data_IF_910197296009
#
_entry.id   IF_910197296009
#
_cell.length_a   1.000
_cell.length_b   1.000
_cell.length_c   1.000
_cell.angle_alpha   90.00
_cell.angle_beta   90.00
_cell.angle_gamma   90.00
#
_symmetry.space_group_name_H-M   'P 1'
#
loop_
_entity.id
_entity.type
_entity.pdbx_description
1 polymer ?
#
# COMPACT_ATOMS: atom_id res chain seq x y z
N UNK A 1 -25.62 -11.06 2.88
CA UNK A 1 -24.34 -10.43 2.62
C UNK A 1 -24.82 -8.77 3.29
N UNK A 2 -25.14 -7.31 2.33
CA UNK A 2 -25.13 -6.65 2.50
C UNK A 2 -26.41 -5.97 3.53
N UNK A 3 -27.24 -6.61 4.03
CA UNK A 3 -28.19 -6.86 5.47
C UNK A 3 -26.82 -6.24 6.47
N UNK A 4 -26.00 -6.55 6.84
CA UNK A 4 -25.23 -6.81 7.65
C UNK A 4 -24.36 -5.53 7.50
N UNK A 5 -23.98 -4.03 8.47
CA UNK A 5 -23.87 -3.33 9.03
C UNK A 5 -22.04 -3.33 8.82
N UNK A 6 -21.06 -4.07 9.80
CA UNK A 6 -20.08 -4.78 9.27
C UNK A 6 -19.36 -5.02 7.61
N UNK A 7 -20.39 -5.92 7.07
CA UNK A 7 -20.14 -6.17 5.92
C UNK A 7 -20.33 -4.85 4.56
N UNK A 8 -21.30 -4.10 5.13
CA UNK A 8 -21.67 -2.61 4.12
C UNK A 8 -19.95 -1.81 4.78
N UNK A 9 -19.81 -1.95 6.02
CA UNK A 9 -18.17 -1.16 6.33
C UNK A 9 -17.01 -1.31 5.78
N UNK A 10 -16.84 -3.00 5.45
CA UNK A 10 -15.71 -3.44 4.98
C UNK A 10 -16.22 -3.15 3.41
N UNK A 11 -16.72 -3.47 2.57
CA UNK A 11 -16.86 -2.73 1.26
C UNK A 11 -16.59 -1.46 0.97
N UNK A 12 -17.02 -0.40 1.63
CA UNK A 12 -16.77 0.65 1.55
C UNK A 12 -15.02 0.72 2.02
N UNK A 13 -14.57 0.51 3.16
CA UNK A 13 -12.94 0.59 3.43
C UNK A 13 -12.47 -0.59 2.56
N UNK A 14 -12.62 -1.08 1.84
CA UNK A 14 -12.06 -2.05 0.56
C UNK A 14 -12.11 -1.09 -0.62
N UNK A 15 -13.36 -0.32 -0.88
CA UNK A 15 -13.26 0.71 -1.82
C UNK A 15 -12.29 2.01 -1.76
N UNK A 16 -12.31 2.79 -0.74
CA UNK A 16 -11.46 3.47 0.00
C UNK A 16 -9.86 3.41 -0.22
N UNK A 17 -9.52 1.89 0.21
CA UNK A 17 -8.11 1.38 0.05
C UNK A 17 -7.63 1.28 -1.54
N UNK A 18 -8.92 0.69 -2.32
CA UNK A 18 -8.52 -0.02 -3.62
C UNK A 18 -8.05 1.72 -4.10
N UNK A 19 -9.29 2.57 -4.47
CA UNK A 19 -9.26 3.87 -4.24
C UNK A 19 -7.31 4.72 -4.17
N UNK A 20 -7.00 4.26 -3.39
CA UNK A 20 -5.42 4.77 -3.23
C UNK A 20 -4.74 3.88 -3.74
N UNK A 21 -4.75 2.62 -3.22
CA UNK A 21 -3.74 1.93 -3.81
C UNK A 21 -3.63 1.39 -5.30
N UNK A 22 -4.40 1.79 -5.58
CA UNK A 22 -4.67 0.92 -7.35
C UNK A 22 -3.48 2.48 -8.04
N UNK A 23 -3.83 4.10 -8.17
CA UNK A 23 -3.17 4.95 -8.45
C UNK A 23 -1.61 5.03 -7.71
N UNK A 24 -1.71 4.79 -6.92
CA UNK A 24 -0.69 5.44 -5.92
C UNK A 24 0.41 3.83 -6.26
N UNK A 25 0.05 2.97 -6.15
CA UNK A 25 0.62 1.74 -6.45
C UNK A 25 1.22 1.55 -8.20
N UNK A 26 0.12 2.38 -8.80
CA UNK A 26 0.84 2.70 -10.55
C UNK A 26 2.24 3.30 -10.54
N UNK A 27 2.22 4.65 -9.92
CA UNK A 27 3.51 5.24 -9.81
C UNK A 27 4.70 4.69 -9.27
N UNK A 28 3.98 3.52 -8.50
CA UNK A 28 5.58 2.92 -7.39
C UNK A 28 5.88 1.64 -8.30
N UNK A 29 5.39 1.18 -8.70
CA UNK A 29 5.76 0.40 -10.41
C UNK A 29 6.68 0.92 -11.01
N UNK A 30 5.62 1.61 -11.67
CA UNK A 30 6.24 3.27 -12.45
C UNK A 30 7.89 3.31 -12.58
N UNK A 31 7.76 3.82 -11.05
CA UNK A 31 9.34 4.49 -10.65
C UNK A 31 10.21 3.15 -10.26
N UNK A 32 9.64 2.04 -10.42
CA UNK A 32 10.34 0.91 -9.66
C UNK A 32 10.83 0.88 -8.25
N UNK A 33 10.13 1.32 -7.42
CA UNK A 33 10.07 1.68 -6.02
C UNK A 33 9.43 0.40 -5.37
N UNK A 34 8.65 -0.65 -6.06
CA UNK A 34 7.95 -1.71 -5.62
C UNK A 34 8.41 -2.02 -4.09
N UNK A 35 9.43 -2.53 -3.99
CA UNK A 35 10.50 -2.61 -2.76
C UNK A 35 10.03 -0.98 -1.44
N UNK A 36 9.95 -0.38 -1.88
CA UNK A 36 9.66 0.82 -1.07
C UNK A 36 8.62 0.30 0.19
N UNK A 37 7.45 0.59 -0.89
CA UNK A 37 5.78 -0.15 -0.48
C UNK A 37 6.07 -1.50 0.64
N UNK A 38 7.19 -2.07 0.89
CA UNK A 38 7.48 -3.34 1.29
C UNK A 38 8.18 -3.16 2.55
N UNK A 39 9.51 -2.49 2.57
CA UNK A 39 9.46 -1.10 3.73
C UNK A 39 8.90 -0.99 4.34
N UNK A 40 8.15 -0.06 4.03
CA UNK A 40 6.97 0.97 4.84
C UNK A 40 6.42 -0.20 5.27
N UNK A 41 5.41 -1.12 5.00
CA UNK A 41 4.70 -1.91 5.28
C UNK A 41 5.49 -2.50 7.16
N UNK A 42 6.49 -2.97 7.03
CA UNK A 42 6.94 -3.32 8.08
C UNK A 42 7.82 -2.85 8.75
N UNK A 43 7.99 -1.42 8.72
CA UNK A 43 8.25 -0.38 9.23
C UNK A 43 6.54 0.43 10.48
N UNK A 44 5.89 0.17 9.22
CA UNK A 44 4.59 0.35 9.68
C UNK A 44 3.84 -0.64 10.88
N UNK A 45 3.75 -1.50 10.38
CA UNK A 45 4.16 -2.81 11.50
C UNK A 45 4.24 -2.59 12.77
N UNK A 46 6.10 -1.72 13.07
CA UNK A 46 6.78 -1.99 13.80
C UNK A 46 6.20 -0.83 14.80
N UNK A 47 6.08 0.27 14.32
CA UNK A 47 4.85 1.55 15.03
C UNK A 47 3.62 0.83 15.07
N UNK A 48 2.98 0.57 14.66
CA UNK A 48 1.29 0.10 14.89
C UNK A 48 1.48 -1.02 16.35
N UNK A 49 2.42 -1.66 16.05
CA UNK A 49 3.15 -2.55 17.56
C UNK A 49 3.18 -1.62 18.54
N UNK A 50 4.08 -0.67 17.88
CA UNK A 50 4.24 0.32 19.32
C UNK A 50 3.46 1.34 20.01
N UNK A 51 2.53 1.62 19.02
CA UNK A 51 1.35 2.50 19.68
C UNK A 51 0.36 1.67 19.75
N UNK A 52 0.05 0.39 20.09
CA UNK A 52 -0.61 -0.58 20.75
C UNK A 52 0.35 -0.49 22.00
N UNK A 53 1.12 -0.86 22.29
CA UNK A 53 1.22 -0.88 23.57
C UNK A 53 1.12 0.23 24.44
N UNK A 54 1.44 1.69 24.02
CA UNK A 54 0.93 2.55 24.30
C UNK A 54 -0.69 2.69 24.62
N UNK A 55 -0.97 1.90 24.42
CA UNK A 55 -3.05 1.94 24.38
C UNK A 55 -3.42 3.19 22.72
N UNK A 56 -2.61 3.27 22.15
CA UNK A 56 -3.10 4.20 20.93
C UNK A 56 -3.43 3.24 19.50
N UNK A 57 -4.54 4.03 19.02
CA UNK A 57 -4.39 3.61 17.77
C UNK A 57 -3.13 2.54 16.72
N UNK A 58 -3.40 1.72 16.63
CA UNK A 58 -2.33 1.10 15.50
C UNK A 58 -2.21 1.96 13.99
N UNK A 59 -3.35 2.13 13.41
CA UNK A 59 -3.84 3.32 12.63
C UNK A 59 -2.20 4.51 12.40
N UNK A 60 -2.39 5.41 13.87
CA UNK A 60 -1.92 5.97 14.16
C UNK A 60 -0.35 6.24 14.09
N UNK A 61 0.01 4.55 14.68
CA UNK A 61 1.37 4.29 14.93
C UNK A 61 1.72 3.61 13.50
N UNK A 62 1.06 3.20 12.60
CA UNK A 62 1.75 2.59 11.35
C UNK A 62 1.97 4.17 10.44
N UNK A 63 1.05 4.69 10.56
CA UNK A 63 1.15 6.23 9.34
C UNK A 63 2.24 6.80 9.75
N UNK A 64 2.06 7.57 11.22
CA UNK A 64 3.35 8.19 11.83
C UNK A 64 4.90 7.21 11.48
N UNK A 65 5.09 6.11 11.39
CA UNK A 65 6.51 5.43 11.45
C UNK A 65 6.87 5.17 10.07
N UNK A 66 5.37 5.14 9.36
CA UNK A 66 5.27 4.90 7.66
C UNK A 66 6.09 6.16 6.84
N UNK A 67 5.13 7.54 7.51
CA UNK A 67 5.51 8.68 7.20
C UNK A 67 6.69 9.26 7.28
N UNK A 68 7.97 9.25 8.94
CA UNK A 68 8.64 9.48 8.82
C UNK A 68 9.90 8.97 8.37
N UNK A 69 9.49 7.21 8.32
CA UNK A 69 10.59 6.21 7.37
C UNK A 69 10.47 6.62 5.73
N UNK A 70 9.70 6.59 5.42
CA UNK A 70 9.45 7.25 3.84
C UNK A 70 9.83 8.70 3.52
N UNK A 71 9.92 9.03 4.89
CA UNK A 71 11.08 10.65 4.29
C UNK A 71 12.04 10.57 4.54
N UNK A 72 12.43 9.63 5.70
CA UNK A 72 13.84 9.18 5.57
C UNK A 72 14.84 8.33 4.37
N UNK A 73 13.45 7.54 3.54
CA UNK A 73 14.31 6.72 2.70
C UNK A 73 14.23 7.58 1.07
N UNK A 74 13.27 8.65 1.21
CA UNK A 74 13.36 9.92 0.22
C UNK A 74 14.55 10.56 0.30
N UNK A 75 14.98 10.90 1.81
CA UNK A 75 16.42 12.04 1.61
C UNK A 75 17.68 11.35 1.51
N UNK A 76 17.36 9.65 2.18
CA UNK A 76 18.53 9.04 2.02
C UNK A 76 19.06 8.66 0.29
N UNK A 77 17.95 8.50 -0.58
CA UNK A 77 18.20 8.21 -1.93
C UNK A 77 19.64 8.68 -2.71
N UNK A 78 21.00 9.59 -1.61
CA UNK A 78 21.89 10.01 -2.62
C UNK A 78 23.16 8.63 -2.62
N UNK A 79 23.56 8.89 -3.75
CA UNK A 79 24.55 8.03 -4.30
C UNK A 79 25.80 6.86 -3.77
N UNK A 80 25.84 7.71 -2.19
CA UNK A 80 26.68 6.88 -1.23
C UNK A 80 26.59 5.55 -0.67
N UNK A 81 25.32 5.36 -0.74
CA UNK A 81 25.31 4.19 -0.07
C UNK A 81 23.68 3.56 -1.25
N UNK A 82 23.67 2.21 -1.46
CA UNK A 82 22.69 1.68 -2.34
C UNK A 82 21.92 1.76 -1.76
N UNK A 83 20.24 2.10 -2.75
CA UNK A 83 19.21 2.46 -2.18
C UNK A 83 18.41 0.85 -1.64
N UNK A 84 18.82 0.04 -2.15
CA UNK A 84 18.42 -1.40 -1.72
C UNK A 84 19.38 -2.17 -0.21
N UNK A 85 20.23 -1.14 -0.01
CA UNK A 85 21.08 -1.60 1.72
C UNK A 85 19.94 -0.75 2.46
N UNK A 86 19.83 0.24 1.74
CA UNK A 86 19.33 1.60 3.53
C UNK A 86 18.02 0.97 3.35
N UNK A 87 17.13 0.75 2.11
CA UNK A 87 15.82 -0.37 2.51
C UNK A 87 16.17 -1.44 3.25
N UNK A 88 17.06 -2.32 3.34
CA UNK A 88 17.56 -3.75 3.78
C UNK A 88 17.34 -3.45 5.33
N UNK A 89 18.26 -2.42 5.51
CA UNK A 89 18.61 -2.27 6.98
C UNK A 89 17.14 -1.45 7.74
N UNK A 90 16.29 -0.68 6.97
CA UNK A 90 15.35 -0.15 7.58
C UNK A 90 14.37 -1.14 7.80
N UNK A 91 14.16 -2.31 6.91
CA UNK A 91 13.32 -3.62 7.07
C UNK A 91 14.43 -4.42 8.05
N UNK A 92 14.96 -4.45 8.30
CA UNK A 92 15.89 -5.51 9.48
C UNK A 92 15.55 -4.83 10.70
N UNK A 93 15.93 -3.50 10.78
CA UNK A 93 15.80 -2.88 11.98
C UNK A 93 14.04 -2.89 12.38
N UNK A 94 12.82 -2.62 11.22
CA UNK A 94 11.38 -2.43 11.62
C UNK A 94 10.78 -4.02 12.10
N UNK A 95 12.22 -5.36 11.35
CA UNK A 95 11.35 -6.20 11.84
C UNK A 95 11.67 -6.90 13.12
N UNK A 96 12.90 -6.37 13.70
CA UNK A 96 13.45 -6.89 14.85
C UNK A 96 12.53 -5.88 16.44
N UNK A 97 12.56 -4.58 15.98
CA UNK A 97 11.21 -4.11 16.62
C UNK A 97 10.17 -4.58 16.44
N UNK A 98 9.43 -4.91 15.34
CA UNK A 98 8.57 -5.40 15.33
C UNK A 98 7.81 -6.62 16.00
N UNK A 99 8.82 -7.78 16.08
CA UNK A 99 9.27 -8.84 16.71
C UNK A 99 9.09 -8.61 18.44
N UNK A 100 10.28 -7.47 18.88
CA UNK A 100 10.00 -7.02 20.12
C UNK A 100 8.65 -6.75 20.38
N UNK A 101 8.04 -5.57 19.78
CA UNK A 101 6.05 -5.63 20.32
C UNK A 101 5.94 -6.46 20.28
N UNK A 102 5.81 -7.38 19.37
CA UNK A 102 4.97 -9.18 19.42
C UNK A 102 5.05 -9.58 21.01
N UNK A 103 6.37 -9.71 21.43
CA UNK A 103 6.43 -10.59 22.55
C UNK A 103 5.71 -9.37 23.93
N UNK A 104 6.02 -8.15 23.76
CA UNK A 104 5.04 -7.87 24.87
C UNK A 104 3.50 -7.47 24.34
N UNK A 105 2.88 -7.97 23.25
CA UNK A 105 1.65 -8.28 22.95
C UNK A 105 1.10 -9.65 23.06
N UNK A 106 2.24 -10.33 23.81
CA UNK A 106 1.40 -11.88 24.30
C UNK A 106 0.50 -12.39 25.05
N UNK A 107 -0.39 -11.29 25.11
CA UNK A 107 -1.68 -11.12 25.79
C UNK A 107 -2.87 -11.35 25.09
N UNK A 108 -2.42 -11.24 23.69
CA UNK A 108 -3.27 -10.31 22.59
C UNK A 108 -2.81 -11.33 21.17
N UNK A 109 -3.28 -12.42 21.23
CA UNK A 109 -2.55 -13.37 20.13
C UNK A 109 -4.09 -12.49 19.01
N UNK A 110 -4.87 -12.17 19.11
CA UNK A 110 -5.78 -11.42 18.19
C UNK A 110 -5.21 -10.34 17.64
N UNK A 111 -5.03 -9.37 18.64
CA UNK A 111 -4.04 -8.17 17.47
C UNK A 111 -2.70 -8.55 17.03
N UNK A 112 -1.85 -9.28 17.46
CA UNK A 112 -1.20 -9.83 16.54
C UNK A 112 -1.45 -10.08 15.40
N UNK A 113 -2.39 -10.82 15.11
CA UNK A 113 -2.95 -11.85 14.25
C UNK A 113 -3.43 -10.49 13.07
N UNK A 114 -4.11 -9.25 13.94
CA UNK A 114 -4.90 -8.75 13.15
C UNK A 114 -3.92 -7.64 12.31
N UNK A 115 -2.95 -7.38 13.04
CA UNK A 115 -1.71 -6.48 12.54
C UNK A 115 -1.21 -7.63 10.94
N UNK A 116 -0.95 -8.30 11.67
CA UNK A 116 -0.12 -9.38 10.21
C UNK A 116 -1.14 -9.40 9.11
N UNK A 117 -2.52 -10.00 9.00
CA UNK A 117 -2.96 -10.48 8.18
C UNK A 117 -4.49 -9.70 7.79
N UNK A 118 -4.63 -8.48 8.58
CA UNK A 118 -5.67 -7.64 8.03
C UNK A 118 -6.75 -7.86 9.11
N UNK A 119 -8.25 -6.88 9.56
CA UNK A 119 -8.97 -7.29 9.53
C UNK A 119 -9.92 -6.38 9.42
N UNK A 120 -10.23 -6.53 8.42
CA UNK A 120 -11.27 -5.66 7.28
C UNK A 120 -12.57 -5.99 7.90
N UNK A 121 -13.47 -7.17 8.53
CA UNK A 121 -14.29 -7.12 9.23
C UNK A 121 -14.13 -6.00 10.72
N UNK A 122 -13.76 -5.96 11.29
CA UNK A 122 -13.60 -5.53 12.28
C UNK A 122 -13.40 -3.71 12.71
N UNK A 123 -13.26 -3.24 11.32
CA UNK A 123 -13.36 -1.75 10.87
C UNK A 123 -14.86 -0.97 11.88
N UNK A 124 -14.49 -0.04 12.35
CA UNK A 124 -15.91 0.62 12.97
C UNK A 124 -16.31 1.44 11.87
N UNK A 125 -17.89 1.87 11.90
CA UNK A 125 -17.97 3.06 11.17
C UNK A 125 -17.52 4.28 11.24
N UNK A 126 -17.50 4.74 12.45
CA UNK A 126 -16.15 6.08 12.51
C UNK A 126 -15.48 5.80 12.12
N UNK A 127 -14.42 5.46 11.75
CA UNK A 127 -13.04 5.09 11.37
C UNK A 127 -13.10 5.23 9.71
N UNK A 128 -14.43 4.95 9.32
CA UNK A 128 -14.34 5.26 7.58
C UNK A 128 -14.73 7.21 7.25
N UNK A 129 -14.83 7.57 8.33
CA UNK A 129 -14.56 8.71 8.24
C UNK A 129 -13.03 9.58 7.74
N UNK A 130 -12.28 9.07 9.08
CA UNK A 130 -10.75 9.35 9.08
C UNK A 130 -10.33 8.41 7.84
N UNK A 131 -10.75 7.28 6.99
CA UNK A 131 -10.43 6.80 6.07
C UNK A 131 -10.39 7.49 5.00
N UNK A 132 -11.64 7.57 4.93
CA UNK A 132 -12.42 8.72 3.39
C UNK A 132 -11.48 10.00 3.78
N UNK A 133 -11.19 10.64 4.53
CA UNK A 133 -10.38 11.83 4.55
C UNK A 133 -8.70 11.55 3.98
N UNK A 134 -8.39 10.65 4.61
CA UNK A 134 -6.89 9.99 3.98
C UNK A 134 -6.89 9.48 3.16
N UNK A 135 -7.90 9.04 2.05
CA UNK A 135 -8.37 8.52 0.70
C UNK A 135 -8.20 9.94 0.10
N UNK A 136 -9.29 10.57 0.14
CA UNK A 136 -9.22 11.45 -0.47
C UNK A 136 -7.82 12.43 -0.01
N UNK A 137 -7.38 13.21 0.57
CA UNK A 137 -5.97 13.68 0.70
C UNK A 137 -5.07 12.77 0.32
N UNK A 138 -4.94 11.45 -0.04
CA UNK A 138 -3.60 10.92 -1.01
C UNK A 138 -4.10 11.10 -1.77
N UNK A 139 -5.20 11.11 -2.68
CA UNK A 139 -5.53 11.27 -3.96
C UNK A 139 -5.60 12.54 -4.55
N UNK A 140 -6.02 13.57 -3.81
CA UNK A 140 -5.56 14.69 -4.38
C UNK A 140 -4.14 15.47 -4.36
N UNK A 141 -2.74 15.21 -3.39
CA UNK A 141 -1.58 15.06 -3.18
C UNK A 141 -1.37 14.09 -4.25
N UNK A 142 -1.53 13.17 -4.93
CA UNK A 142 -0.90 12.63 -5.90
C UNK A 142 -1.14 13.08 -6.70
N UNK A 143 -3.14 13.60 -6.88
CA UNK A 143 -3.18 14.42 -8.35
C UNK A 143 -2.26 15.73 -8.56
N UNK A 144 -2.11 16.31 -7.94
CA UNK A 144 -1.36 17.66 -7.74
C UNK A 144 0.48 17.06 -8.37
N UNK A 145 1.25 15.79 -7.58
CA UNK A 145 2.59 15.35 -7.85
C UNK A 145 1.95 14.57 -8.65
N UNK A 146 1.69 14.28 -9.98
CA UNK A 146 1.23 12.95 -10.69
C UNK A 146 1.97 14.14 -12.06
N UNK A 147 2.11 15.00 -12.74
CA UNK A 147 2.72 15.63 -13.44
C UNK A 147 4.55 15.97 -13.11
N UNK A 148 4.54 16.32 -12.25
CA UNK A 148 5.90 16.30 -11.93
C UNK A 148 6.35 14.97 -11.96
N UNK A 149 5.77 13.98 -11.05
CA UNK A 149 6.62 12.67 -10.87
C UNK A 149 6.05 11.82 -12.18
N UNK A 150 5.37 11.98 -13.16
CA UNK A 150 5.53 11.42 -14.98
C UNK A 150 6.56 11.77 -15.44
N UNK A 151 7.11 13.13 -15.34
CA UNK A 151 7.88 13.70 -16.06
C UNK A 151 9.48 13.48 -15.58
N UNK A 152 9.80 13.68 -14.14
CA UNK A 152 11.32 12.91 -13.39
C UNK A 152 10.80 11.44 -13.72
N UNK A 153 10.12 10.47 -13.89
CA UNK A 153 10.43 9.07 -14.16
C UNK A 153 10.51 8.72 -15.55
N UNK A 154 10.26 9.84 -16.89
CA UNK A 154 10.58 9.39 -18.26
C UNK A 154 12.03 10.20 -18.21
N UNK A 155 12.04 11.66 -17.46
CA UNK A 155 13.17 11.99 -18.10
C UNK A 155 13.66 12.93 -16.93
N UNK A 156 14.61 11.91 -15.42
CA UNK A 156 15.21 13.00 -15.10
C UNK A 156 16.10 14.09 -15.05
N UNK A 157 16.87 13.69 -15.87
CA UNK A 157 18.00 15.09 -16.35
C UNK A 157 16.86 16.29 -16.58
N UNK A 158 15.96 15.85 -17.80
CA UNK A 158 15.27 17.24 -18.01
C UNK A 158 14.33 17.79 -16.97
N UNK A 159 13.89 16.69 -16.40
CA UNK A 159 13.33 17.37 -14.96
C UNK A 159 13.77 18.56 -14.16
N UNK A 160 15.42 17.83 -14.01
CA UNK A 160 15.89 18.56 -13.07
C UNK A 160 16.51 19.45 -13.56
N UNK A 161 16.85 19.75 -14.72
CA UNK A 161 17.35 21.52 -15.55
C UNK A 161 16.14 21.90 -15.48
N UNK A 162 14.80 22.02 -15.62
CA UNK A 162 13.61 22.78 -15.58
C UNK A 162 13.36 23.03 -13.81
N UNK A 163 13.84 22.51 -13.02
CA UNK A 163 13.74 22.93 -11.59
C UNK A 163 12.82 22.21 -10.97
N UNK A 164 12.60 20.75 -11.27
CA UNK A 164 12.04 19.97 -10.01
C UNK A 164 13.10 19.26 -9.64
N UNK A 165 12.53 19.90 -8.08
CA UNK A 165 13.66 19.29 -6.93
C UNK A 165 13.25 17.93 -7.30
N UNK A 166 13.56 16.80 -7.62
CA UNK A 166 14.03 15.09 -7.43
C UNK A 166 13.36 14.82 -5.77
N UNK A 167 14.74 15.61 -4.99
CA UNK A 167 14.70 14.43 -3.77
C UNK A 167 13.27 15.40 -2.87
N UNK A 168 13.29 16.56 -2.68
CA UNK A 168 11.57 17.01 -2.61
C UNK A 168 10.43 16.07 -2.93
N UNK A 169 10.24 15.85 -4.30
CA UNK A 169 9.49 14.70 -5.07
C UNK A 169 9.51 13.37 -4.30
N UNK A 170 10.46 13.29 -4.32
CA UNK A 170 10.65 11.51 -3.58
C UNK A 170 10.44 10.95 -2.18
N UNK A 171 10.71 12.39 -1.32
CA UNK A 171 10.24 12.43 -0.06
C UNK A 171 8.72 11.91 -0.05
N UNK A 172 8.20 13.61 -0.37
CA UNK A 172 6.71 13.16 -0.36
C UNK A 172 6.26 12.20 -1.17
N UNK A 173 6.52 11.66 -2.62
CA UNK A 173 6.21 10.51 -2.85
C UNK A 173 5.85 9.17 -1.77
N UNK A 174 7.39 9.32 -1.08
CA UNK A 174 7.40 7.71 0.08
C UNK A 174 6.65 8.18 0.61
N UNK A 175 6.84 9.70 1.32
CA UNK A 175 5.72 9.62 2.84
C UNK A 175 4.11 9.63 2.34
N UNK A 176 3.46 9.76 0.58
CA UNK A 176 2.17 9.11 0.54
C UNK A 176 2.04 8.22 0.00
N UNK A 177 2.80 7.22 -0.18
CA UNK A 177 3.25 5.68 -0.10
C UNK A 177 2.97 5.13 1.48
N UNK A 178 3.82 5.56 2.29
CA UNK A 178 3.42 5.12 4.16
C UNK A 178 2.18 5.38 4.21
N UNK A 179 1.39 6.56 3.99
CA UNK A 179 -0.08 6.88 3.99
C UNK A 179 -1.00 5.85 3.69
N UNK A 180 -0.53 5.38 2.41
CA UNK A 180 -1.62 4.24 0.91
C UNK A 180 -1.25 2.84 1.86
N UNK A 181 0.09 2.58 2.25
CA UNK A 181 0.48 1.07 2.91
C UNK A 181 -0.26 1.06 4.27
N UNK A 182 -0.32 2.15 5.10
CA UNK A 182 -1.26 1.95 6.55
C UNK A 182 -2.54 2.09 6.04
N UNK A 183 -3.25 2.76 4.93
CA UNK A 183 -4.39 2.01 4.51
C UNK A 183 -4.59 1.20 4.03
N UNK A 184 -3.80 0.58 2.85
CA UNK A 184 -4.24 -0.74 2.64
C UNK A 184 -3.97 -1.97 3.69
N UNK A 185 -3.16 -1.86 4.75
CA UNK A 185 -2.81 -3.04 5.92
C UNK A 185 -3.43 -3.17 6.75
N UNK A 186 -5.22 -2.42 6.99
CA UNK A 186 -5.96 -2.28 7.72
C UNK A 186 -6.79 -3.20 6.57
N UNK A 187 -6.67 -3.76 5.36
CA UNK A 187 -7.88 -4.82 4.44
C UNK A 187 -6.51 -5.95 4.56
N UNK A 188 -5.72 -6.50 4.51
CA UNK A 188 -4.86 -7.39 3.75
C UNK A 188 -4.28 -7.64 4.78
N UNK A 189 -3.53 -6.79 5.53
CA UNK A 189 -2.36 -7.00 6.92
C UNK A 189 -0.97 -6.83 5.98
N UNK A 190 -0.24 -6.35 7.06
CA UNK A 190 0.93 -5.95 6.34
C UNK A 190 1.92 -6.65 5.88
N UNK A 191 1.42 -8.20 5.72
CA UNK A 191 2.00 -9.02 5.02
C UNK A 191 1.68 -9.41 3.57
N UNK A 192 0.64 -8.80 3.44
CA UNK A 192 -0.34 -8.96 1.96
C UNK A 192 -0.61 -7.47 1.42
N UNK A 193 0.17 -6.09 1.63
CA UNK A 193 -0.36 -5.25 1.65
C UNK A 193 0.58 -5.23 0.04
N UNK A 194 1.37 -5.51 -0.43
CA UNK A 194 1.68 -5.68 -1.60
C UNK A 194 1.24 -6.40 -2.74
N UNK A 195 0.29 -7.28 -2.50
CA UNK A 195 -0.53 -7.65 -3.01
C UNK A 195 -1.63 -6.72 -3.67
N UNK A 196 -2.61 -5.93 -2.96
CA UNK A 196 -3.40 -5.04 -3.66
C UNK A 196 -2.56 -4.50 -3.83
N UNK A 197 -1.62 -3.40 -3.59
CA UNK A 197 -0.81 -2.01 -4.30
C UNK A 197 -0.21 -2.56 -5.57
N UNK A 198 1.02 -3.63 -5.56
CA UNK A 198 1.60 -4.33 -6.94
C UNK A 198 1.20 -4.56 -7.74
N UNK A 199 0.79 -5.64 -6.94
CA UNK A 199 -0.08 -6.63 -7.83
C UNK A 199 -1.30 -5.60 -9.55
N UNK A 200 -2.03 -5.14 -9.10
CA UNK A 200 -3.09 -4.70 -9.90
C UNK A 200 -2.25 -3.26 -10.87
N UNK A 201 -1.39 -2.45 -10.06
CA UNK A 201 -0.66 -1.76 -10.48
C UNK A 201 0.50 -2.67 -12.01
N UNK A 202 0.90 -3.56 -11.14
CA UNK A 202 1.89 -4.01 -12.57
C UNK A 202 1.70 -4.72 -13.27
N UNK A 203 0.21 -5.89 -13.75
CA UNK A 203 -0.81 -5.48 -14.37
C UNK A 203 -1.01 -4.93 -15.10
N UNK A 204 -1.69 -3.70 -14.76
CA UNK A 204 -2.01 -2.75 -15.59
C UNK A 204 -1.18 -2.29 -16.24
N UNK A 205 0.40 -1.84 -15.64
CA UNK A 205 1.57 -1.35 -16.46
C UNK A 205 1.62 -2.63 -17.89
N UNK A 206 1.45 -3.43 -17.35
CA UNK A 206 2.33 -4.91 -18.29
C UNK A 206 1.26 -5.19 -19.70
N UNK A 207 -0.32 -4.74 -19.52
CA UNK A 207 -0.93 -4.64 -20.49
C UNK A 207 -0.74 -2.87 -21.15
N UNK A 208 -0.05 -2.77 -20.87
CA UNK A 208 0.23 -1.28 -21.76
C UNK A 208 -0.10 0.28 -21.70
N UNK A 209 -1.61 0.13 -20.86
CA UNK A 209 -2.14 1.56 -20.46
C UNK A 209 -1.30 2.96 -20.33
N UNK A 210 -1.85 3.51 -21.36
CA UNK A 210 -1.51 5.53 -20.75
C UNK A 210 -1.47 5.37 -19.27
N UNK A 211 -1.12 6.58 -18.97
CA UNK A 211 -0.62 6.96 -17.64
C UNK A 211 -2.49 6.81 -16.74
N UNK A 212 -3.16 7.59 -17.66
CA UNK A 212 -4.49 8.10 -17.09
C UNK A 212 -5.66 6.52 -16.82
N UNK A 213 -5.24 6.06 -17.67
CA UNK A 213 -5.59 4.84 -17.90
C UNK A 213 -5.24 3.66 -17.44
N UNK A 214 -4.13 3.85 -16.84
CA UNK A 214 -3.64 2.50 -16.46
C UNK A 214 -3.58 2.73 -14.76
N UNK A 215 -3.56 4.10 -14.17
CA UNK A 215 -4.75 4.09 -13.01
C UNK A 215 -6.34 3.63 -13.10
N UNK A 216 -6.54 4.08 -13.62
CA UNK A 216 -7.70 3.63 -13.89
C UNK A 216 -8.11 2.27 -13.56
N UNK A 217 -7.20 1.38 -14.50
CA UNK A 217 -7.24 -0.01 -14.61
C UNK A 217 -6.54 -0.74 -13.35
N UNK A 218 -5.76 0.11 -12.92
CA UNK A 218 -4.76 -0.58 -11.51
C UNK A 218 -5.85 -0.68 -10.22
N UNK A 219 -6.70 0.78 -10.33
CA UNK A 219 -7.46 0.84 -9.49
C UNK A 219 -8.87 -0.38 -9.30
N UNK A 220 -9.74 -0.27 -10.66
CA UNK A 220 -10.59 -1.31 -11.13
C UNK A 220 -10.12 -2.73 -10.67
N UNK A 221 -8.59 -2.86 -10.84
CA UNK A 221 -8.37 -4.52 -10.58
C UNK A 221 -8.28 -4.21 -9.15
N UNK A 222 -7.44 -3.63 -8.87
CA UNK A 222 -7.56 -3.20 -7.05
C UNK A 222 -8.73 -3.31 -6.07
N UNK A 223 -9.80 -2.94 -6.71
CA UNK A 223 -11.30 -3.06 -6.34
C UNK A 223 -11.94 -4.39 -6.48
N UNK A 224 -11.87 -5.11 -7.59
CA UNK A 224 -12.03 -6.35 -8.14
C UNK A 224 -11.51 -7.55 -6.98
N UNK A 225 -10.29 -6.99 -6.92
CA UNK A 225 -9.37 -8.27 -5.78
C UNK A 225 -9.98 -8.21 -4.12
N UNK A 226 -10.44 -7.20 -3.32
CA UNK A 226 -10.39 -6.51 -2.84
C UNK A 226 -12.47 -6.88 -2.55
N UNK A 227 -13.04 -6.72 -3.27
CA UNK A 227 -14.66 -6.98 -3.33
C UNK A 227 -14.74 -8.86 -3.16
N UNK A 228 -13.62 -8.85 -4.52
CA UNK A 228 -14.10 -10.69 -4.72
C UNK A 228 -13.66 -11.28 -3.83
N UNK A 229 -12.77 -10.52 -3.41
CA UNK A 229 -11.81 -11.56 -1.70
C UNK A 229 -12.47 -11.48 -0.67
N UNK A 230 -13.08 -10.07 -0.56
CA UNK A 230 -14.83 -10.08 0.19
C UNK A 230 -15.85 -10.75 0.38
N UNK A 231 -15.93 -11.11 -0.91
CA UNK A 231 -17.21 -12.02 -1.61
C UNK A 231 -17.20 -13.42 -1.34
N UNK A 232 -15.74 -13.92 -1.93
CA UNK A 232 -15.42 -15.18 -1.67
C UNK A 232 -15.20 -15.45 0.06
N UNK A 233 -14.18 -14.91 0.54
CA UNK A 233 -14.32 -15.42 1.92
C UNK A 233 -16.14 -15.56 2.37
N UNK A 234 -16.69 -14.30 2.42
CA UNK A 234 -18.30 -14.76 2.93
C UNK A 234 -18.52 -16.15 2.67
N UNK A 235 -18.02 -17.01 1.58
CA UNK A 235 -18.63 -18.19 0.99
C UNK A 235 -18.20 -19.28 1.25
N UNK A 236 -16.82 -18.93 1.37
CA UNK A 236 -15.86 -20.33 2.10
C UNK A 236 -15.38 -20.64 3.58
N UNK A 237 -15.51 -19.41 4.35
CA UNK A 237 -14.85 -19.21 5.24
C UNK A 237 -13.76 -19.39 5.60
N UNK A 238 -12.78 -18.82 4.88
CA UNK A 238 -11.12 -18.51 4.60
C UNK A 238 -11.56 -16.99 4.78
N UNK A 239 -10.04 -16.65 5.55
CA UNK A 239 -9.62 -15.27 5.67
C UNK A 239 -9.66 -14.59 4.37
N UNK A 240 -10.44 -12.73 3.86
CA UNK A 240 -10.67 -12.32 3.08
C UNK A 240 -9.25 -11.83 2.24
N UNK A 241 -8.16 -11.79 3.00
CA UNK A 241 -6.29 -11.58 2.59
C UNK A 241 -6.34 -12.71 2.18
N UNK A 242 -6.25 -14.01 2.32
CA UNK A 242 -6.30 -15.24 1.61
C UNK A 242 -6.92 -14.89 -0.13
N UNK A 243 -7.56 -14.40 -0.06
CA UNK A 243 -8.77 -14.53 -1.31
C UNK A 243 -8.24 -13.40 -2.13
N UNK A 244 -7.85 -12.04 -1.16
CA UNK A 244 -7.19 -11.13 -1.65
C UNK A 244 -5.94 -11.62 -2.59
N UNK A 245 -5.17 -12.18 -2.05
CA UNK A 245 -4.20 -12.60 -2.74
C UNK A 245 -3.81 -13.52 -3.89
N UNK A 246 -4.73 -14.07 -3.32
CA UNK A 246 -4.95 -15.51 -4.86
C UNK A 246 -5.68 -13.96 -6.33
N UNK A 247 -6.43 -14.17 -5.81
CA UNK A 247 -6.98 -12.66 -7.05
C UNK A 247 -5.87 -12.08 -7.69
N UNK A 248 -5.21 -11.40 -6.26
CA UNK A 248 -3.98 -10.16 -7.05
C UNK A 248 -3.02 -11.38 -8.08
N UNK A 249 -2.86 -12.44 -7.31
CA UNK A 249 -1.49 -13.04 -8.44
C UNK A 249 -2.32 -13.90 -9.63
N UNK A 250 -3.63 -14.29 -9.91
CA UNK A 250 -4.19 -15.10 -10.52
C UNK A 250 -4.06 -13.68 -11.51
N UNK A 251 -4.65 -12.32 -11.43
CA UNK A 251 -5.05 -11.08 -11.89
C UNK A 251 -3.66 -10.97 -12.95
N UNK A 252 -2.69 -10.37 -12.25
CA UNK A 252 -1.01 -10.59 -12.73
C UNK A 252 -0.46 -11.53 -13.83
N UNK A 253 -0.71 -12.76 -13.44
CA UNK A 253 -0.83 -14.17 -14.09
C UNK A 253 -1.60 -13.73 -15.51
N UNK A 254 -2.60 -13.47 -15.68
CA UNK A 254 -3.44 -13.37 -16.59
C UNK A 254 -3.20 -12.35 -17.32
N UNK A 255 -2.71 -10.67 -16.79
CA UNK A 255 -1.91 -9.93 -17.29
C UNK A 255 -0.72 -10.06 -18.28
N UNK A 256 0.01 -10.84 -17.64
CA UNK A 256 0.98 -11.41 -18.07
C UNK A 256 1.26 -12.58 -19.32
N UNK A 257 0.36 -13.02 -18.92
CA UNK A 257 0.19 -14.18 -20.29
C UNK A 257 -0.66 -13.49 -21.32
N UNK A 258 -1.48 -12.22 -21.04
CA UNK A 258 -2.16 -11.45 -22.51
C UNK A 258 -1.26 -10.91 -23.28
N UNK A 259 -0.37 -9.99 -22.05
CA UNK A 259 1.10 -9.31 -22.80
C UNK A 259 1.92 -10.25 -23.55
N UNK A 260 2.09 -11.38 -23.23
CA UNK A 260 3.18 -12.40 -23.96
C UNK A 260 2.51 -12.90 -25.18
N UNK A 261 1.16 -13.12 -25.07
CA UNK A 261 0.51 -13.22 -26.30
C UNK A 261 0.33 -11.83 -27.54
N UNK A 262 0.40 -10.92 -27.20
CA UNK A 262 0.62 -10.05 -27.89
C UNK A 262 1.98 -9.77 -28.13
N UNK A 263 3.04 -10.57 -27.92
CA UNK A 263 4.56 -10.47 -28.27
C UNK A 263 5.01 -9.13 -27.65
N UNK A 264 4.91 -8.73 -26.08
CA UNK A 264 5.06 -7.70 -25.29
C UNK A 264 5.99 -8.63 -24.08
#
# INVERSE_FOLDING_TARGET
MFAYEFMRTAFVAAFLAAFVCGPVGWFLVLRGQSFASHALSHVGFAGAGAALLWGQPALLGFGLSAVISGMGMGMASDRVIGRDVMIGLVLSLAMGTGALCLHFLTRSAGAATALLFGDILGISPSSLYWLGALAIGCVVCLGVMSRPLLFASLQPDVAEAKGVNLRLLDVLFLALVGIATAMCSQITGVLLVFTLMVAPAAASLRLGFGPMLGMAVAFALALFEAWGGLCLSWLSDCPASFWIALLGSAVFAAANLVAHLRGR
#
